data_IF_032775616218
#
_entry.id   IF_032775616218
#
_cell.length_a   1.000
_cell.length_b   1.000
_cell.length_c   1.000
_cell.angle_alpha   90.00
_cell.angle_beta   90.00
_cell.angle_gamma   90.00
#
_symmetry.space_group_name_H-M   'P 1'
#
loop_
_entity.id
_entity.type
_entity.pdbx_description
1 polymer ?
#
# COMPACT_ATOMS: atom_id res chain seq x y z
N UNK A 1 9.84 19.16 -11.14
CA UNK A 1 10.53 19.23 -10.32
C UNK A 1 9.33 17.91 -9.36
N UNK A 2 8.32 17.58 -8.89
CA UNK A 2 7.54 16.44 -8.37
C UNK A 2 7.81 15.22 -9.37
N UNK A 3 7.85 15.35 -10.42
CA UNK A 3 7.07 14.19 -11.32
C UNK A 3 9.09 13.93 -11.71
N UNK A 4 10.26 14.82 -11.57
CA UNK A 4 10.99 13.92 -11.36
C UNK A 4 11.51 13.06 -10.26
N UNK A 5 11.42 13.96 -9.50
CA UNK A 5 11.81 13.57 -7.93
C UNK A 5 11.07 11.93 -8.12
N UNK A 6 9.70 11.70 -8.12
CA UNK A 6 9.21 10.69 -8.70
C UNK A 6 9.84 9.51 -8.97
N UNK A 7 10.16 9.98 -10.74
CA UNK A 7 10.88 8.98 -11.32
C UNK A 7 12.33 8.23 -10.83
N UNK A 8 13.06 9.36 -10.20
CA UNK A 8 14.64 9.18 -9.15
C UNK A 8 13.87 8.20 -8.34
N UNK A 9 12.69 8.38 -7.57
CA UNK A 9 12.62 7.46 -6.31
C UNK A 9 12.19 6.50 -7.01
N UNK A 10 11.51 5.75 -8.02
CA UNK A 10 10.69 5.07 -8.32
C UNK A 10 12.22 3.89 -9.05
N UNK A 11 13.30 4.87 -9.69
CA UNK A 11 14.24 4.42 -10.36
C UNK A 11 15.45 3.65 -9.17
N UNK A 12 15.30 4.06 -8.20
CA UNK A 12 16.60 3.89 -6.77
C UNK A 12 15.28 2.38 -6.12
N UNK A 13 13.82 2.85 -6.26
CA UNK A 13 13.53 1.90 -5.61
C UNK A 13 13.20 0.21 -6.29
N UNK A 14 13.25 0.26 -7.85
CA UNK A 14 13.74 -0.59 -8.61
C UNK A 14 14.97 -1.40 -8.58
N UNK A 15 16.11 -0.44 -8.78
CA UNK A 15 16.84 -1.07 -8.57
C UNK A 15 17.45 -1.84 -7.33
N UNK A 16 16.87 -1.56 -6.48
CA UNK A 16 17.12 -1.93 -4.80
C UNK A 16 16.45 -3.30 -5.16
N UNK A 17 15.26 -3.81 -5.94
CA UNK A 17 14.95 -5.15 -5.69
C UNK A 17 15.29 -6.18 -5.98
N UNK A 18 15.17 -7.70 -5.35
CA UNK A 18 15.52 -8.93 -6.31
C UNK A 18 15.36 -9.14 -7.48
N UNK A 19 16.17 -9.81 -7.94
CA UNK A 19 15.80 -10.51 -9.53
C UNK A 19 13.77 -11.04 -9.72
N UNK A 20 13.83 -11.78 -8.75
CA UNK A 20 11.84 -12.56 -9.21
C UNK A 20 10.85 -11.08 -8.62
N UNK A 21 11.88 -10.08 -8.38
CA UNK A 21 10.76 -8.67 -7.53
C UNK A 21 10.82 -7.98 -8.55
N UNK A 22 11.77 -8.03 -9.90
CA UNK A 22 11.85 -7.16 -10.51
C UNK A 22 11.19 -7.72 -11.92
N UNK A 23 11.09 -9.05 -12.35
CA UNK A 23 10.49 -9.72 -13.02
C UNK A 23 9.13 -9.39 -12.64
N UNK A 24 8.37 -9.49 -11.63
CA UNK A 24 6.90 -9.59 -10.83
C UNK A 24 6.23 -8.25 -11.70
N UNK A 25 7.46 -7.12 -11.55
CA UNK A 25 6.88 -5.80 -11.28
C UNK A 25 6.80 -5.21 -12.75
N UNK A 26 7.95 -5.89 -13.31
CA UNK A 26 8.01 -5.49 -14.80
C UNK A 26 6.71 -6.38 -15.57
N UNK A 27 6.13 -7.29 -15.13
CA UNK A 27 5.05 -8.19 -15.98
C UNK A 27 3.89 -7.20 -15.31
N UNK A 28 3.86 -6.66 -14.34
CA UNK A 28 2.97 -6.02 -13.67
C UNK A 28 2.69 -4.77 -14.47
N UNK A 29 3.96 -3.73 -14.85
CA UNK A 29 3.95 -2.66 -15.65
C UNK A 29 3.22 -3.13 -16.88
N UNK A 30 3.93 -4.34 -17.51
CA UNK A 30 3.25 -4.50 -19.22
C UNK A 30 1.74 -4.87 -19.27
N UNK A 31 1.15 -5.22 -17.53
CA UNK A 31 -0.07 -5.31 -17.99
C UNK A 31 -0.76 -4.00 -17.49
N UNK A 32 -0.28 -3.20 -17.11
CA UNK A 32 -1.17 -1.72 -16.50
C UNK A 32 -0.84 -1.37 -18.05
N UNK A 33 0.81 -1.35 -18.92
CA UNK A 33 0.50 -0.80 -20.20
C UNK A 33 -0.48 -1.26 -21.11
N UNK A 34 -1.04 -2.19 -21.08
CA UNK A 34 -1.73 -3.16 -22.12
C UNK A 34 -3.26 -2.76 -21.80
N UNK A 35 -3.50 -2.52 -20.47
CA UNK A 35 -4.38 -2.13 -19.91
C UNK A 35 -4.99 -0.49 -20.72
N UNK A 36 -4.27 0.66 -20.45
CA UNK A 36 -3.88 1.38 -20.82
C UNK A 36 -4.15 1.59 -22.31
N UNK A 37 -3.37 0.93 -22.76
CA UNK A 37 -3.53 0.70 -24.85
C UNK A 37 -5.15 0.40 -24.77
N UNK A 38 -5.75 -0.68 -24.18
CA UNK A 38 -7.14 -1.08 -24.62
C UNK A 38 -8.32 -0.08 -23.81
N UNK A 39 -8.33 0.68 -22.85
CA UNK A 39 -9.04 1.69 -22.38
C UNK A 39 -8.43 2.86 -22.00
N UNK A 40 -7.58 3.79 -22.78
CA UNK A 40 -7.27 5.03 -22.51
C UNK A 40 -7.66 5.71 -23.07
N UNK A 41 -7.91 7.13 -22.68
CA UNK A 41 -9.40 8.15 -23.36
C UNK A 41 -10.24 7.54 -23.43
N UNK A 42 -10.58 6.24 -22.80
CA UNK A 42 -12.83 6.70 -22.47
C UNK A 42 -12.88 6.78 -21.03
N UNK A 43 -13.59 7.92 -20.92
CA UNK A 43 -14.16 8.76 -19.47
C UNK A 43 -14.36 7.65 -18.25
N UNK A 44 -14.75 6.59 -18.61
CA UNK A 44 -15.58 5.70 -17.68
C UNK A 44 -15.22 5.71 -16.74
N UNK A 45 -16.14 6.14 -15.71
CA UNK A 45 -15.32 5.85 -13.86
C UNK A 45 -15.05 4.15 -13.51
N UNK A 46 -15.46 3.34 -14.21
CA UNK A 46 -14.94 1.84 -14.00
C UNK A 46 -13.51 1.45 -14.21
N UNK A 47 -13.38 2.09 -15.71
CA UNK A 47 -11.87 2.21 -16.41
C UNK A 47 -10.59 2.90 -15.22
N UNK A 48 -11.27 4.44 -15.01
CA UNK A 48 -10.29 5.60 -14.53
C UNK A 48 -10.35 4.66 -12.74
N UNK A 49 -11.36 3.97 -12.40
CA UNK A 49 -10.52 3.26 -11.06
C UNK A 49 -9.85 2.10 -11.04
N UNK A 50 -10.11 1.33 -11.57
CA UNK A 50 -9.24 0.37 -12.42
C UNK A 50 -7.76 0.52 -12.55
N UNK A 51 -7.66 1.68 -13.91
CA UNK A 51 -6.47 2.13 -14.09
C UNK A 51 -5.80 2.77 -12.33
N UNK A 52 -6.42 3.62 -11.34
CA UNK A 52 -5.91 3.83 -10.22
C UNK A 52 -5.35 3.07 -9.22
N UNK A 53 -6.30 2.04 -9.31
CA UNK A 53 -6.17 0.29 -8.59
C UNK A 53 -4.68 0.09 -8.94
N UNK A 54 -4.42 0.10 -10.35
CA UNK A 54 -2.95 -0.49 -10.74
C UNK A 54 -1.97 0.51 -10.32
N UNK A 55 -2.27 1.67 -10.84
CA UNK A 55 -1.00 2.84 -10.64
C UNK A 55 -0.87 2.26 -8.83
N UNK A 56 -1.66 2.44 -8.15
CA UNK A 56 -1.56 1.88 -6.85
C UNK A 56 -0.96 0.63 -6.20
N UNK A 57 -1.28 -0.17 -6.89
CA UNK A 57 -0.90 -1.38 -7.24
C UNK A 57 0.81 -1.06 -7.62
N UNK A 58 1.30 -0.76 -8.46
CA UNK A 58 2.78 -0.32 -9.10
C UNK A 58 3.14 -0.12 -7.85
N UNK A 59 2.95 1.37 -7.23
CA UNK A 59 3.65 2.11 -6.21
C UNK A 59 3.96 1.28 -4.82
N UNK A 60 2.51 0.22 -4.52
CA UNK A 60 2.90 -0.36 -3.38
C UNK A 60 4.00 -1.78 -3.67
N UNK A 61 4.05 -2.53 -5.17
CA UNK A 61 5.28 -3.00 -5.37
C UNK A 61 6.23 -2.78 -5.44
N UNK A 62 6.16 -1.00 -5.50
CA UNK A 62 7.54 -0.54 -6.08
C UNK A 62 8.14 -0.02 -4.37
N UNK A 63 7.31 0.40 -3.69
CA UNK A 63 7.84 0.18 -2.06
C UNK A 63 8.13 -0.78 -1.75
N UNK A 64 7.26 -1.69 -1.78
CA UNK A 64 7.74 -3.06 -1.11
C UNK A 64 8.82 -3.86 -1.32
N UNK A 65 9.26 -3.52 -2.67
CA UNK A 65 10.80 -4.46 -3.53
C UNK A 65 11.64 -3.69 -3.35
N UNK A 66 11.47 -2.24 -2.58
CA UNK A 66 12.65 -1.43 -2.02
C UNK A 66 13.05 -1.69 -0.48
N UNK A 67 12.04 -1.98 0.18
CA UNK A 67 11.94 -2.52 1.53
C UNK A 67 12.72 -3.53 1.48
N UNK A 68 12.47 -4.34 0.61
CA UNK A 68 13.14 -5.78 0.85
C UNK A 68 14.13 -6.00 0.43
N UNK A 69 14.66 -5.01 -0.97
CA UNK A 69 15.96 -4.69 -1.26
C UNK A 69 17.07 -4.22 -0.33
N UNK A 70 16.45 -3.03 0.47
CA UNK A 70 17.38 -2.60 1.57
C UNK A 70 17.33 -3.59 2.95
N UNK A 71 16.42 -4.31 3.36
CA UNK A 71 16.92 -5.38 4.18
C UNK A 71 17.75 -6.43 4.07
N UNK A 72 17.92 -6.91 2.25
CA UNK A 72 19.02 -7.57 2.29
C UNK A 72 19.87 -6.89 2.12
N UNK A 73 20.07 -5.50 1.56
CA UNK A 73 21.60 -5.15 1.68
C UNK A 73 22.07 -4.89 3.34
N UNK A 74 20.96 -4.61 4.07
CA UNK A 74 21.59 -4.38 5.80
C UNK A 74 21.58 -5.52 6.88
N UNK A 75 21.10 -6.73 5.84
CA UNK A 75 21.44 -7.75 6.80
C UNK A 75 22.71 -8.65 6.32
N UNK A 76 23.44 -9.01 7.80
CA UNK A 76 24.97 -9.50 8.00
C UNK A 76 24.76 -11.13 7.51
N UNK A 77 23.49 -11.53 7.75
CA UNK A 77 23.28 -12.87 7.51
C UNK A 77 21.99 -13.39 6.83
N UNK A 78 21.80 -14.38 6.04
CA UNK A 78 20.61 -14.80 5.82
C UNK A 78 19.51 -15.52 6.69
N UNK A 79 20.00 -15.43 7.77
CA UNK A 79 19.14 -15.55 9.10
C UNK A 79 18.38 -14.32 9.47
N UNK A 80 19.20 -13.31 9.59
CA UNK A 80 18.78 -12.37 9.51
C UNK A 80 17.86 -11.67 8.51
N UNK A 81 18.28 -11.98 7.44
CA UNK A 81 17.21 -11.45 6.43
C UNK A 81 16.17 -11.95 6.47
N UNK A 82 15.79 -13.36 6.42
CA UNK A 82 14.45 -14.26 7.03
C UNK A 82 13.80 -13.72 8.10
N UNK A 83 14.32 -13.39 9.65
CA UNK A 83 13.86 -12.60 10.27
C UNK A 83 13.66 -11.30 10.29
N UNK A 84 13.69 -10.31 9.60
CA UNK A 84 13.37 -8.93 9.29
C UNK A 84 12.67 -8.95 8.29
N UNK A 85 12.53 -10.23 6.56
CA UNK A 85 11.50 -10.46 5.85
C UNK A 85 10.51 -10.72 6.78
N UNK A 86 10.07 -11.45 8.15
CA UNK A 86 9.24 -11.89 8.52
C UNK A 86 8.45 -10.76 9.33
N UNK A 87 8.82 -9.88 10.02
CA UNK A 87 8.15 -8.90 10.68
C UNK A 87 7.58 -8.35 9.37
N UNK A 88 8.34 -7.98 8.20
CA UNK A 88 7.45 -7.02 7.13
C UNK A 88 6.45 -7.47 6.62
N UNK A 89 6.05 -8.89 6.51
CA UNK A 89 5.19 -9.92 5.94
C UNK A 89 3.85 -9.32 7.56
N UNK A 90 4.17 -9.73 8.83
CA UNK A 90 3.53 -9.70 10.12
C UNK A 90 2.82 -8.29 10.04
N UNK A 91 3.69 -7.24 9.44
CA UNK A 91 3.78 -5.82 9.71
C UNK A 91 2.18 -6.13 8.12
N UNK A 92 2.73 -6.10 7.19
CA UNK A 92 1.90 -6.30 5.72
C UNK A 92 0.12 -6.84 6.08
N UNK A 93 0.34 -8.57 6.86
CA UNK A 93 -1.01 -8.60 7.26
C UNK A 93 -1.59 -7.66 8.37
N UNK A 94 -1.14 -7.54 9.29
CA UNK A 94 -1.61 -6.71 10.46
C UNK A 94 -2.92 -5.39 10.01
N UNK A 95 -1.65 -4.41 9.63
CA UNK A 95 -1.82 -3.08 8.96
C UNK A 95 -2.69 -3.20 7.76
N UNK A 96 -1.77 -3.85 6.70
CA UNK A 96 -2.59 -4.03 5.30
C UNK A 96 -3.88 -4.78 5.69
N UNK A 97 -4.04 -5.68 6.15
CA UNK A 97 -5.51 -6.44 6.36
C UNK A 97 -6.31 -5.35 7.38
N UNK A 98 -6.14 -4.52 8.23
CA UNK A 98 -6.87 -3.63 8.84
C UNK A 98 -7.03 -2.53 7.59
N UNK A 99 -6.20 -1.97 7.05
CA UNK A 99 -6.37 -1.23 5.96
C UNK A 99 -7.57 -1.02 5.04
N UNK A 100 -7.24 -2.85 4.60
CA UNK A 100 -8.18 -3.22 3.21
C UNK A 100 -9.52 -3.66 3.98
N UNK A 101 -9.89 -3.67 5.31
CA UNK A 101 -11.22 -4.06 6.21
C UNK A 101 -11.76 -2.62 6.52
N UNK A 102 -10.98 -1.65 6.93
CA UNK A 102 -11.17 -0.08 6.93
C UNK A 102 -11.91 0.36 5.69
N UNK A 103 -10.77 -0.04 4.10
CA UNK A 103 -11.33 0.85 2.87
C UNK A 103 -12.54 0.20 2.82
N UNK A 104 -12.67 -1.47 3.04
CA UNK A 104 -14.20 -1.98 2.48
C UNK A 104 -15.28 -1.01 3.57
N UNK A 105 -15.33 -1.25 4.72
CA UNK A 105 -16.48 -0.63 5.83
C UNK A 105 -16.63 0.66 5.07
N UNK A 106 -15.47 1.57 4.65
CA UNK A 106 -15.61 3.19 4.30
C UNK A 106 -16.55 3.10 3.27
N UNK A 107 -16.15 2.09 2.00
CA UNK A 107 -17.00 1.89 0.57
C UNK A 107 -18.82 1.52 1.16
N UNK A 108 -18.76 0.30 2.06
CA UNK A 108 -20.03 0.11 2.16
C UNK A 108 -20.60 1.41 2.84
N UNK A 109 -19.87 2.21 3.70
CA UNK A 109 -20.57 3.50 4.26
C UNK A 109 -20.93 4.70 3.74
N UNK A 110 -20.36 4.92 2.36
CA UNK A 110 -20.10 6.03 1.85
C UNK A 110 -21.41 5.01 0.41
N UNK A 111 -21.30 3.86 -0.32
CA UNK A 111 -22.00 3.25 -0.70
C UNK A 111 -23.39 3.45 -0.41
N UNK A 112 -24.13 3.21 1.18
CA UNK A 112 -25.40 3.67 1.65
C UNK A 112 -25.97 4.88 1.91
N UNK A 113 -25.11 5.27 2.28
CA UNK A 113 -24.93 6.89 2.92
C UNK A 113 -25.45 7.65 1.50
N UNK A 114 -24.98 7.06 -0.03
CA UNK A 114 -25.14 7.83 -0.88
C UNK A 114 -26.52 7.51 -1.49
N UNK A 115 -27.14 6.43 -0.79
CA UNK A 115 -28.65 5.65 -1.13
C UNK A 115 -28.27 4.59 -2.54
N UNK A 116 -26.88 3.81 -1.79
CA UNK A 116 -27.08 2.47 -3.15
C UNK A 116 -28.15 1.76 -3.16
N UNK A 117 -28.00 2.15 -5.21
CA UNK A 117 -29.37 1.61 -6.25
C UNK A 117 -28.50 0.78 -7.06
N UNK A 118 -27.54 1.40 -7.20
CA UNK A 118 -26.87 0.87 -8.81
C UNK A 118 -25.31 0.10 -8.39
N UNK A 119 -25.06 -0.92 -9.29
CA UNK A 119 -23.45 -0.73 -9.43
C UNK A 119 -22.24 -0.09 -9.85
N UNK A 120 -23.19 1.61 -10.52
CA UNK A 120 -22.44 3.03 -10.71
C UNK A 120 -22.08 3.43 -9.23
N UNK A 121 -23.33 3.13 -8.62
CA UNK A 121 -22.99 3.71 -7.16
C UNK A 121 -21.68 3.12 -6.45
N UNK A 122 -21.35 1.78 -6.55
CA UNK A 122 -20.60 1.46 -5.72
C UNK A 122 -19.30 1.40 -5.97
N UNK A 123 -18.94 1.30 -7.38
CA UNK A 123 -18.00 1.91 -7.79
C UNK A 123 -17.32 3.38 -7.82
N UNK A 124 -18.85 4.35 -7.81
CA UNK A 124 -18.61 5.70 -7.10
C UNK A 124 -17.86 5.73 -5.83
N UNK A 125 -18.39 5.42 -4.36
CA UNK A 125 -18.59 5.01 -3.61
C UNK A 125 -16.57 4.05 -3.53
N UNK A 126 -16.06 3.47 -4.48
CA UNK A 126 -14.61 2.65 -4.02
C UNK A 126 -14.02 4.01 -4.58
N UNK A 127 -14.11 4.23 -6.15
CA UNK A 127 -13.46 5.29 -5.98
C UNK A 127 -12.97 6.46 -5.18
N UNK A 128 -13.93 6.92 -4.47
CA UNK A 128 -13.88 8.16 -3.56
C UNK A 128 -12.99 7.20 -2.46
N UNK A 129 -13.56 6.43 -1.90
CA UNK A 129 -12.43 5.68 -0.78
C UNK A 129 -11.17 5.55 -1.25
N UNK A 130 -10.63 5.28 -2.65
CA UNK A 130 -9.16 5.66 -3.14
C UNK A 130 -8.65 6.74 -2.98
N UNK A 131 -9.46 7.99 -3.74
CA UNK A 131 -9.17 9.29 -3.30
C UNK A 131 -8.65 9.63 -2.13
N UNK A 132 -9.93 8.96 -1.31
CA UNK A 132 -9.97 10.34 0.35
C UNK A 132 -8.59 10.19 0.62
N UNK A 133 -8.04 11.39 1.38
CA UNK A 133 -7.02 11.51 2.25
C UNK A 133 -7.28 10.88 3.28
N UNK A 134 -8.00 10.91 3.99
CA UNK A 134 -8.60 10.69 5.47
C UNK A 134 -8.27 9.39 5.47
N UNK A 135 -8.52 8.31 4.69
CA UNK A 135 -7.86 6.54 5.14
C UNK A 135 -6.35 6.88 5.30
N UNK A 136 -5.68 7.52 4.61
CA UNK A 136 -4.14 7.61 5.12
C UNK A 136 -4.34 8.24 6.40
N UNK A 137 -4.71 9.04 6.60
CA UNK A 137 -4.69 9.83 8.21
C UNK A 137 -5.01 8.74 9.04
N UNK A 138 -6.39 7.83 9.02
CA UNK A 138 -6.89 7.08 9.72
C UNK A 138 -5.49 5.41 9.74
N UNK A 139 -4.69 5.35 8.96
CA UNK A 139 -4.17 4.67 9.03
C UNK A 139 -2.86 4.54 9.69
N UNK A 140 -2.54 6.41 9.57
CA UNK A 140 -1.14 6.92 10.35
C UNK A 140 -1.52 7.18 11.76
N UNK A 141 -3.16 7.63 12.01
CA UNK A 141 -3.48 6.79 13.95
C UNK A 141 -3.43 6.10 13.92
N UNK A 142 -3.92 4.81 13.13
CA UNK A 142 -3.70 3.26 13.92
C UNK A 142 -2.09 3.63 14.28
N UNK A 143 -0.62 3.43 13.13
CA UNK A 143 0.05 3.19 13.51
C UNK A 143 0.61 3.72 14.83
N UNK A 144 0.56 5.24 14.50
CA UNK A 144 1.20 6.22 15.86
C UNK A 144 0.41 5.70 17.45
N UNK A 145 -0.97 5.14 17.45
CA UNK A 145 -1.64 4.88 18.44
C UNK A 145 -0.72 3.28 18.73
N UNK A 146 -0.86 2.65 17.59
CA UNK A 146 0.03 1.04 18.31
C UNK A 146 1.48 1.37 18.77
N UNK A 147 2.40 2.13 17.71
CA UNK A 147 3.89 2.46 18.51
C UNK A 147 3.49 3.15 19.54
N UNK A 148 3.09 4.13 19.99
CA UNK A 148 2.76 4.55 21.57
C UNK A 148 2.75 3.39 22.76
N UNK A 149 1.12 2.84 22.20
CA UNK A 149 1.01 2.00 23.73
C UNK A 149 2.38 0.66 24.03
N UNK A 150 2.71 0.64 22.58
CA UNK A 150 3.97 -0.47 22.61
C UNK A 150 4.76 0.49 23.58
N UNK A 151 5.52 1.60 23.02
CA UNK A 151 6.07 2.64 24.00
C UNK A 151 5.98 2.15 25.73
N UNK A 152 4.50 2.56 25.72
CA UNK A 152 3.93 2.72 27.29
C UNK A 152 4.53 0.95 27.89
N UNK A 153 4.31 -0.17 27.15
CA UNK A 153 4.17 -1.31 27.65
C UNK A 153 5.54 -1.59 28.00
N UNK A 154 6.62 -0.86 27.69
CA UNK A 154 7.97 -0.80 27.90
C UNK A 154 8.82 -0.25 29.07
N UNK A 155 7.99 0.22 29.86
CA UNK A 155 8.47 1.10 31.06
C UNK A 155 8.61 0.39 32.43
N UNK A 156 9.58 0.30 32.87
CA UNK A 156 10.11 -0.79 33.89
C UNK A 156 9.40 -0.60 35.27
N UNK A 157 8.99 -0.88 35.69
CA UNK A 157 7.98 -0.14 37.25
C UNK A 157 9.10 -0.09 37.63
N UNK A 158 9.29 1.00 38.53
CA UNK A 158 10.37 1.72 39.36
C UNK A 158 10.34 0.72 40.41
N UNK A 159 11.47 -0.36 40.62
CA UNK A 159 12.31 -1.31 42.03
C UNK A 159 11.34 -0.59 43.19
N UNK A 160 10.61 -1.39 43.57
CA UNK A 160 9.98 -0.97 45.16
C UNK A 160 11.75 -1.20 46.14
N UNK A 161 12.30 -0.91 46.21
CA UNK A 161 12.85 -0.73 47.21
C UNK A 161 12.39 -0.51 48.74
#
# INVERSE_FOLDING_TARGET
MVVVIGIVVALIGFAMMSRPFRIGFALYLAFLAYYIYLHGGKGDLEEASTALSLVSGALGLLVLGAVLGGIRSSAGSESEYIAKRKRVWIFLLKFGGAYVVFTQLLTVALFLGGGGRSWDDWTAAGFIVKLLPYKWVGYLLMLGGYYWLKGKSKTPLPSRT
#
